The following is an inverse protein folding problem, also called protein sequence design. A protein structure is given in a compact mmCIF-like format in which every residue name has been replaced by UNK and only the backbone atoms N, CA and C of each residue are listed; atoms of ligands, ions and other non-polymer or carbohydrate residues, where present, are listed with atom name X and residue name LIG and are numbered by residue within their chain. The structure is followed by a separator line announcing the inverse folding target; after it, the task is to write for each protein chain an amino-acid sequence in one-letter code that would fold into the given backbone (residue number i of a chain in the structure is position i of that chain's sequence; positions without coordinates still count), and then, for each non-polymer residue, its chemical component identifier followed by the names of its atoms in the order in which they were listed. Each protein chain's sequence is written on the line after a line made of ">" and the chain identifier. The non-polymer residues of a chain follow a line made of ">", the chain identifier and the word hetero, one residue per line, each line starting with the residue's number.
data_IF_737508948795
#
_entry.id   IF_737508948795
#
_cell.length_a   1.000
_cell.length_b   1.000
_cell.length_c   1.000
_cell.angle_alpha   90.00
_cell.angle_beta   90.00
_cell.angle_gamma   90.00
#
_symmetry.space_group_name_H-M   'P 1'
#
loop_
_entity.id
_entity.type
_entity.pdbx_description
1 polymer ?
#
# COMPACT_ATOMS: atom_id res chain seq x y z
N UNK A 1 19.82 22.99 19.24
CA UNK A 1 19.00 21.61 19.83
C UNK A 1 18.75 20.87 18.49
N UNK A 2 19.36 19.25 18.90
CA UNK A 2 18.57 18.57 18.05
C UNK A 2 17.98 17.09 19.18
N UNK A 3 16.47 16.94 18.74
CA UNK A 3 15.56 16.97 19.15
C UNK A 3 15.56 14.90 18.86
N UNK A 4 16.16 14.64 20.24
CA UNK A 4 16.29 12.69 19.77
C UNK A 4 15.20 12.87 20.90
N UNK A 5 14.04 12.57 20.17
CA UNK A 5 12.77 11.96 20.40
C UNK A 5 12.61 10.60 20.30
N UNK A 6 12.36 9.38 21.66
CA UNK A 6 12.57 8.05 20.80
C UNK A 6 11.39 8.04 20.31
N UNK A 7 10.60 8.39 19.40
CA UNK A 7 9.39 8.38 18.64
C UNK A 7 9.97 9.13 17.37
N UNK A 8 10.97 9.61 16.68
CA UNK A 8 11.03 10.08 15.81
C UNK A 8 11.17 8.68 14.62
N UNK A 9 10.35 9.41 13.37
CA UNK A 9 10.72 8.51 12.46
C UNK A 9 11.98 8.26 11.68
N UNK A 10 11.70 7.19 11.20
CA UNK A 10 13.40 6.57 10.83
C UNK A 10 13.22 6.47 9.28
N UNK A 11 11.88 6.15 8.86
CA UNK A 11 11.77 5.90 7.67
C UNK A 11 10.71 6.73 7.13
N UNK A 12 10.02 6.70 5.36
CA UNK A 12 8.78 7.09 4.99
C UNK A 12 8.22 6.27 3.93
N UNK A 13 6.90 5.67 4.16
CA UNK A 13 6.54 5.23 3.22
C UNK A 13 5.43 6.33 1.99
N UNK A 14 5.98 6.10 0.68
CA UNK A 14 5.71 7.13 -0.38
C UNK A 14 4.63 6.21 -0.82
N UNK A 15 3.73 6.09 -0.91
CA UNK A 15 2.39 5.96 -2.15
C UNK A 15 2.34 6.76 -3.52
N UNK A 16 2.93 5.99 -4.22
CA UNK A 16 2.40 6.90 -5.34
C UNK A 16 1.70 6.30 -6.63
N UNK A 17 1.13 7.17 -7.27
CA UNK A 17 -0.19 6.39 -7.98
C UNK A 17 0.80 6.59 -9.55
N UNK A 18 0.62 5.35 -10.28
CA UNK A 18 1.64 4.71 -11.53
C UNK A 18 0.20 4.92 -12.69
N UNK A 19 0.02 5.42 -13.53
CA UNK A 19 -1.27 5.38 -14.40
C UNK A 19 -0.75 4.09 -15.43
N UNK A 20 -1.42 3.99 -16.12
CA UNK A 20 -0.93 3.19 -17.62
C UNK A 20 -0.78 4.14 -18.57
N UNK A 21 -1.19 5.08 -17.89
CA UNK A 21 -0.50 6.54 -19.24
C UNK A 21 0.27 7.45 -18.75
N UNK A 22 1.02 8.08 -19.55
CA UNK A 22 2.55 8.45 -18.71
C UNK A 22 2.62 9.71 -18.19
N UNK A 23 2.05 9.64 -16.71
CA UNK A 23 1.46 10.10 -15.59
C UNK A 23 1.87 9.86 -13.88
N UNK A 24 2.80 10.15 -13.11
CA UNK A 24 2.91 9.61 -12.24
C UNK A 24 2.58 10.51 -10.86
N UNK A 25 2.22 10.67 -10.23
CA UNK A 25 2.19 11.19 -8.81
C UNK A 25 1.72 10.47 -7.35
N UNK A 26 2.60 11.63 -6.30
CA UNK A 26 2.49 11.36 -5.18
C UNK A 26 1.09 11.17 -4.31
N UNK A 27 0.57 9.95 -4.03
CA UNK A 27 -0.92 9.97 -3.63
C UNK A 27 -0.89 10.48 -2.08
N UNK A 28 0.10 9.84 -1.19
CA UNK A 28 0.52 9.92 0.09
C UNK A 28 1.57 9.76 0.46
N UNK A 29 2.00 10.66 1.81
CA UNK A 29 3.66 10.36 2.32
C UNK A 29 3.45 10.20 4.10
N UNK A 30 3.96 8.87 4.54
CA UNK A 30 3.48 8.57 5.91
C UNK A 30 5.09 8.69 6.42
N UNK A 31 5.84 9.75 7.07
CA UNK A 31 6.40 9.35 8.23
C UNK A 31 6.74 7.82 9.19
N UNK A 32 7.30 7.46 9.32
CA UNK A 32 7.01 5.90 9.59
C UNK A 32 8.65 5.53 11.06
N UNK A 33 8.53 5.33 12.09
CA UNK A 33 8.60 4.64 13.01
C UNK A 33 8.76 2.97 13.46
N UNK A 34 7.50 2.79 13.65
CA UNK A 34 7.01 1.88 13.91
C UNK A 34 5.53 1.10 13.55
N UNK A 35 5.63 0.50 12.15
CA UNK A 35 3.92 0.41 12.21
C UNK A 35 4.04 -0.98 11.99
N UNK A 36 2.78 -1.15 12.52
CA UNK A 36 1.95 -2.45 12.49
C UNK A 36 1.39 -2.78 11.33
N UNK A 37 0.88 -4.40 11.18
CA UNK A 37 0.87 -4.62 9.57
C UNK A 37 -0.64 -4.23 9.78
N UNK A 38 -1.53 -4.13 10.09
CA UNK A 38 -3.13 -3.47 10.52
C UNK A 38 -3.14 -2.36 10.17
N UNK A 39 -1.96 -1.70 11.04
CA UNK A 39 -2.43 0.14 10.73
C UNK A 39 -1.76 0.13 9.49
N UNK A 40 -0.81 -0.74 8.95
CA UNK A 40 -0.57 -0.40 7.12
C UNK A 40 -1.66 -0.37 6.55
N UNK A 41 -2.34 -1.96 6.35
CA UNK A 41 -3.31 -2.52 5.77
C UNK A 41 -4.63 -1.27 5.78
N UNK A 42 -4.65 -0.72 6.75
CA UNK A 42 -5.38 0.35 7.31
C UNK A 42 -5.39 1.74 6.42
N UNK A 43 -4.53 1.74 6.21
CA UNK A 43 -3.65 3.50 5.36
C UNK A 43 -3.76 2.70 3.84
N UNK A 44 -3.02 1.38 3.46
CA UNK A 44 -3.27 0.75 1.80
C UNK A 44 -4.80 1.20 1.35
N UNK A 45 -5.82 0.47 2.46
CA UNK A 45 -7.46 0.49 2.03
C UNK A 45 -7.85 1.94 2.24
N UNK A 46 -7.42 3.43 3.06
CA UNK A 46 -7.63 4.62 2.91
C UNK A 46 -6.83 5.44 1.98
N UNK A 47 -6.03 5.01 1.28
CA UNK A 47 -5.50 5.28 -0.13
C UNK A 47 -6.23 4.57 -1.32
N UNK A 48 -6.50 3.47 -1.59
CA UNK A 48 -7.23 3.04 -2.40
C UNK A 48 -8.65 3.84 -2.26
N UNK A 49 -9.14 3.95 -1.16
CA UNK A 49 -10.39 4.39 -1.25
C UNK A 49 -10.68 5.88 -1.60
N UNK A 50 -9.60 6.64 -1.42
CA UNK A 50 -9.39 7.82 -1.58
C UNK A 50 -9.18 8.01 -2.85
N UNK A 51 -8.46 7.43 -3.61
CA UNK A 51 -8.21 7.38 -5.30
C UNK A 51 -9.49 7.28 -6.29
N UNK A 52 -10.10 6.48 -5.55
CA UNK A 52 -11.68 5.92 -6.26
C UNK A 52 -12.94 6.46 -5.74
N UNK A 53 -12.24 7.52 -4.62
CA UNK A 53 -13.54 8.31 -4.77
C UNK A 53 -13.22 9.61 -5.50
N UNK A 54 -12.15 10.29 -5.48
CA UNK A 54 -12.33 11.10 -6.88
C UNK A 54 -11.57 10.71 -8.31
N UNK A 55 -12.54 9.53 -8.60
CA UNK A 55 -12.45 9.24 -9.81
C UNK A 55 -11.22 8.25 -10.37
N UNK A 56 -10.81 8.19 -9.78
CA UNK A 56 -9.64 7.09 -10.53
C UNK A 56 -10.02 5.62 -10.12
N UNK A 57 -9.54 4.73 -11.12
CA UNK A 57 -9.83 3.30 -11.06
C UNK A 57 -8.30 2.77 -10.55
N UNK A 58 -8.21 1.82 -9.52
CA UNK A 58 -7.43 1.44 -9.18
C UNK A 58 -7.31 0.01 -9.35
N UNK A 59 -6.57 -0.61 -9.72
CA UNK A 59 -6.54 -1.99 -10.39
C UNK A 59 -5.81 -3.00 -9.84
N UNK A 60 -4.59 -2.01 -9.10
CA UNK A 60 -3.56 -2.85 -8.59
C UNK A 60 -2.89 -1.96 -7.58
N UNK A 61 -1.96 -2.89 -6.26
CA UNK A 61 -0.89 -2.28 -5.55
C UNK A 61 0.31 -3.03 -5.86
N UNK A 62 1.37 -2.07 -5.83
CA UNK A 62 2.38 -2.65 -6.33
C UNK A 62 3.67 -2.27 -4.96
N UNK A 63 4.60 -3.38 -4.69
CA UNK A 63 5.25 -3.49 -3.46
C UNK A 63 6.12 -3.94 -3.86
N UNK A 64 7.75 -3.37 -3.20
CA UNK A 64 8.82 -4.14 -3.06
C UNK A 64 8.68 -6.01 -1.82
N UNK A 65 9.61 -6.56 -2.02
CA UNK A 65 9.63 -8.16 -1.46
C UNK A 65 9.71 -7.56 -0.25
N UNK A 66 9.19 -6.75 0.86
CA UNK A 66 9.09 -6.71 2.07
C UNK A 66 8.48 -7.58 2.58
N UNK A 67 8.62 -8.43 3.63
CA UNK A 67 7.40 -9.42 4.73
C UNK A 67 6.80 -8.44 5.42
N UNK A 68 6.82 -7.06 5.45
CA UNK A 68 5.65 -6.06 6.26
C UNK A 68 4.42 -5.95 5.09
N UNK A 69 4.82 -5.89 3.81
CA UNK A 69 3.37 -5.74 2.58
C UNK A 69 2.89 -6.98 2.48
N UNK A 70 3.42 -8.31 2.60
CA UNK A 70 2.91 -9.03 2.69
C UNK A 70 2.11 -9.50 3.71
N UNK A 71 2.48 -9.45 4.88
CA UNK A 71 1.71 -8.92 5.72
C UNK A 71 0.76 -8.53 6.11
N UNK A 72 0.49 -7.18 5.89
CA UNK A 72 -0.77 -6.39 5.23
C UNK A 72 -1.42 -6.37 4.44
N UNK A 73 -1.34 -7.21 3.52
CA UNK A 73 -1.78 -7.39 2.24
C UNK A 73 -2.55 -8.86 2.45
N UNK A 74 -2.44 -9.52 3.52
CA UNK A 74 -2.97 -10.93 3.81
C UNK A 74 -4.09 -10.61 5.12
N UNK A 75 -4.18 -9.11 5.62
CA UNK A 75 -5.54 -8.41 6.09
C UNK A 75 -6.28 -8.38 5.49
N UNK A 76 -6.32 -8.58 3.59
CA UNK A 76 -7.51 -7.90 2.70
C UNK A 76 -8.14 -8.75 2.83
N UNK A 77 -8.05 -9.93 3.30
CA UNK A 77 -8.63 -11.58 3.04
C UNK A 77 -9.44 -11.95 4.66
N UNK A 78 -10.32 -12.66 4.57
CA UNK A 78 -11.11 -13.17 5.48
C UNK A 78 -11.58 -14.54 5.42
N UNK A 79 -11.17 -15.91 5.75
CA UNK A 79 -9.53 -15.65 6.86
C UNK A 79 -7.87 -14.96 6.15
N UNK A 80 -7.13 -14.23 7.30
CA UNK A 80 -6.46 -13.70 6.66
C UNK A 80 -4.69 -14.59 5.64
N UNK A 81 -4.94 -14.27 4.59
CA UNK A 81 -4.15 -15.35 3.38
C UNK A 81 -3.73 -14.17 2.39
N UNK A 82 -2.46 -14.60 1.64
CA UNK A 82 -1.80 -13.89 1.01
C UNK A 82 -2.42 -14.17 -0.57
N UNK A 83 -3.02 -13.51 -1.37
CA UNK A 83 -3.64 -13.51 -2.15
C UNK A 83 -3.12 -12.43 -3.38
N UNK A 84 -3.01 -13.13 -4.82
CA UNK A 84 -2.71 -12.44 -5.72
C UNK A 84 -4.19 -11.11 -6.34
N UNK A 85 -5.53 -11.54 -6.42
CA UNK A 85 -6.52 -10.94 -6.14
C UNK A 85 -7.26 -10.79 -4.88
N UNK A 86 -8.16 -9.74 -4.93
CA UNK A 86 -8.46 -9.48 -3.54
C UNK A 86 -9.90 -8.62 -4.11
N UNK A 87 -11.21 -8.32 -3.28
CA UNK A 87 -11.72 -7.30 -3.50
C UNK A 87 -11.60 -6.23 -3.85
N UNK A 88 -12.12 -4.96 -4.43
CA UNK A 88 -11.34 -3.71 -4.21
C UNK A 88 -12.45 -2.99 -3.70
N UNK A 89 -11.79 -2.22 -2.29
CA UNK A 89 -12.48 -1.79 -1.14
C UNK A 89 -13.23 -0.06 -1.28
N UNK A 90 -13.07 -0.25 -2.39
CA UNK A 90 -14.36 0.82 -2.81
C UNK A 90 -15.57 0.65 -4.18
N UNK A 91 -15.00 -0.40 -4.27
CA UNK A 91 -16.08 -1.29 -5.44
C UNK A 91 -16.10 -2.98 -5.43
N UNK A 92 -16.28 -3.64 -4.29
CA UNK A 92 -17.01 -5.02 -4.11
C UNK A 92 -16.64 -6.05 -5.62
N UNK A 93 -17.27 -5.36 -6.75
CA UNK A 93 -17.59 -6.31 -7.47
C UNK A 93 -16.32 -5.96 -8.60
N UNK A 94 -15.28 -5.36 -8.45
CA UNK A 94 -14.22 -5.41 -9.21
C UNK A 94 -13.02 -6.06 -8.66
N UNK A 95 -11.99 -6.58 -8.58
CA UNK A 95 -10.39 -6.84 -8.67
C UNK A 95 -9.78 -5.85 -7.91
N UNK A 96 -9.29 -6.05 -7.03
CA UNK A 96 -7.92 -5.27 -6.44
C UNK A 96 -6.37 -6.53 -6.94
N UNK A 97 -5.43 -6.31 -7.52
CA UNK A 97 -4.24 -6.92 -7.64
C UNK A 97 -3.23 -6.68 -6.67
N UNK A 98 -2.46 -7.72 -5.98
CA UNK A 98 -1.47 -7.75 -5.65
C UNK A 98 -0.53 -7.71 -6.04
N UNK A 99 0.73 -6.94 -6.25
CA UNK A 99 1.94 -7.45 -7.17
C UNK A 99 3.13 -6.95 -6.68
N UNK A 100 3.97 -7.84 -7.03
CA UNK A 100 5.48 -7.68 -6.22
C UNK A 100 5.94 -7.08 -7.35
N UNK A 101 7.21 -5.93 -7.07
CA UNK A 101 8.09 -5.17 -8.24
C UNK A 101 9.04 -6.33 -8.30
N UNK A 102 9.15 -6.36 -9.86
CA UNK A 102 9.89 -7.48 -10.37
C UNK A 102 11.24 -6.87 -10.34
N UNK A 103 11.96 -5.86 -10.10
CA UNK A 103 13.29 -5.69 -9.84
C UNK A 103 13.89 -6.11 -8.78
N UNK A 104 12.82 -6.97 -7.48
CA UNK A 104 13.31 -7.12 -6.64
C UNK A 104 12.80 -8.52 -6.34
N UNK A 105 12.31 -8.80 -7.26
CA UNK A 105 11.92 -10.64 -7.09
C UNK A 105 14.04 -11.58 -8.05
N UNK A 106 14.38 -10.56 -8.75
CA UNK A 106 16.11 -11.28 -9.49
C UNK A 106 17.04 -10.73 -9.00
N UNK A 107 17.17 -10.17 -7.75
CA UNK A 107 18.02 -9.64 -7.31
C UNK A 107 19.19 -11.18 -5.97
#
# INVERSE_FOLDING_TARGET
>A
MAYDESNSASSAYVFMRISLFPYEDVAHILPVGTLPAETFFAIIKKVVVGLESIGYIVIAVVTDNNAINAKAMRVFSTPPELKIQYDNPASPDRSLFFLIDSVHLLK
#
